data_IF_666224801710
#
_entry.id   IF_666224801710
#
_cell.length_a   1.000
_cell.length_b   1.000
_cell.length_c   1.000
_cell.angle_alpha   90.00
_cell.angle_beta   90.00
_cell.angle_gamma   90.00
#
_symmetry.space_group_name_H-M   'P 1'
#
loop_
_entity.id
_entity.type
_entity.pdbx_description
1 polymer ?
#
# COMPACT_ATOMS: atom_id res chain seq x y z
N UNK A 1 9.39 8.83 24.47
CA UNK A 1 10.88 9.32 24.12
C UNK A 1 11.14 9.58 22.57
N UNK A 2 10.56 10.59 21.90
CA UNK A 2 11.20 10.69 20.76
C UNK A 2 12.43 11.16 20.10
N UNK A 3 13.37 10.43 19.15
CA UNK A 3 14.33 10.41 18.69
C UNK A 3 14.34 11.50 17.55
N UNK A 4 15.61 12.34 17.68
CA UNK A 4 15.82 12.98 16.34
C UNK A 4 16.14 12.14 15.15
N UNK A 5 15.49 12.57 13.97
CA UNK A 5 15.82 12.07 12.45
C UNK A 5 16.37 13.05 11.73
N UNK A 6 17.39 13.28 11.13
CA UNK A 6 17.69 14.42 9.97
C UNK A 6 17.80 13.87 8.42
N UNK A 7 17.24 14.29 7.76
CA UNK A 7 16.47 13.84 6.50
C UNK A 7 16.80 15.17 5.81
N UNK A 8 17.78 14.55 4.91
CA UNK A 8 18.50 15.41 3.48
C UNK A 8 17.32 15.74 2.44
N UNK A 9 16.89 16.94 1.88
CA UNK A 9 15.96 17.30 1.16
C UNK A 9 16.06 18.04 0.28
N UNK A 10 16.01 18.08 -0.93
CA UNK A 10 16.03 19.15 -1.94
C UNK A 10 15.43 20.75 -1.52
N UNK A 11 15.83 21.65 -1.81
CA UNK A 11 15.04 22.88 -1.66
C UNK A 11 13.63 23.30 -2.13
N UNK A 12 13.20 22.56 -3.23
CA UNK A 12 11.73 23.00 -3.76
C UNK A 12 11.33 22.03 -2.74
N UNK A 13 11.44 20.61 -2.48
CA UNK A 13 10.93 19.90 -1.39
C UNK A 13 10.48 20.87 -0.14
N UNK A 14 11.62 21.34 0.47
CA UNK A 14 11.69 22.06 1.64
C UNK A 14 10.32 22.75 1.55
N UNK A 15 10.61 23.99 0.64
CA UNK A 15 9.79 24.76 0.21
C UNK A 15 7.92 24.08 0.24
N UNK A 16 7.69 23.31 -0.43
CA UNK A 16 6.27 22.78 -0.33
C UNK A 16 5.69 22.49 0.77
N UNK A 17 7.03 21.79 1.72
CA UNK A 17 6.68 21.07 2.96
C UNK A 17 6.40 22.26 4.27
N UNK A 18 7.35 23.51 3.24
CA UNK A 18 6.98 24.62 4.70
C UNK A 18 5.49 25.59 4.46
N UNK A 19 5.05 25.67 3.25
CA UNK A 19 3.86 26.24 2.42
C UNK A 19 2.78 25.49 3.41
N UNK A 20 2.98 23.84 3.12
CA UNK A 20 1.82 23.25 3.14
C UNK A 20 1.46 23.22 4.82
N UNK A 21 2.59 23.10 5.82
CA UNK A 21 2.59 23.20 7.14
C UNK A 21 1.97 24.46 7.35
N UNK A 22 2.18 25.84 6.88
CA UNK A 22 1.73 26.71 7.05
C UNK A 22 0.26 26.78 6.94
N UNK A 23 -0.22 25.82 5.52
CA UNK A 23 -1.65 26.23 5.25
C UNK A 23 -2.38 25.39 6.30
N UNK A 24 -1.95 23.72 6.88
CA UNK A 24 -2.61 23.28 7.80
C UNK A 24 -2.38 23.82 9.15
N UNK A 25 -1.49 25.03 9.37
CA UNK A 25 -1.42 25.51 10.95
C UNK A 25 -0.76 24.78 11.65
N UNK A 26 0.75 23.97 11.11
CA UNK A 26 1.42 22.69 12.00
C UNK A 26 2.97 23.40 11.82
N UNK A 27 3.48 22.05 11.77
CA UNK A 27 5.22 22.07 11.72
C UNK A 27 5.14 21.28 10.91
N UNK A 28 6.54 21.69 10.00
CA UNK A 28 7.17 20.81 8.82
C UNK A 28 7.32 19.34 10.25
N UNK A 29 7.78 19.56 10.98
CA UNK A 29 8.06 18.23 12.03
C UNK A 29 6.95 17.24 11.90
N UNK A 30 5.74 17.87 12.52
CA UNK A 30 5.04 17.30 13.14
C UNK A 30 4.15 16.70 11.58
N UNK A 31 4.24 17.63 10.23
CA UNK A 31 3.77 16.93 9.31
C UNK A 31 4.42 15.92 8.29
N UNK A 32 5.97 15.67 8.54
CA UNK A 32 6.66 14.35 8.21
C UNK A 32 7.00 13.66 9.57
N UNK A 33 6.34 13.53 10.81
CA UNK A 33 6.14 12.64 11.25
C UNK A 33 4.73 12.01 11.51
N UNK A 34 3.63 12.65 10.96
CA UNK A 34 2.50 12.12 10.32
C UNK A 34 2.55 11.39 9.67
N UNK A 35 2.64 11.65 8.04
CA UNK A 35 3.32 11.08 7.10
C UNK A 35 4.23 9.61 7.87
N UNK A 36 5.32 10.05 8.15
CA UNK A 36 5.75 8.52 8.28
C UNK A 36 5.23 7.50 9.07
N UNK A 37 4.19 8.11 10.33
CA UNK A 37 3.21 7.21 11.46
C UNK A 37 2.06 6.42 10.16
N UNK A 38 1.54 7.35 9.14
CA UNK A 38 0.54 6.81 8.35
C UNK A 38 1.79 5.61 7.81
N UNK A 39 2.06 6.30 6.74
CA UNK A 39 3.10 5.09 6.29
C UNK A 39 3.81 3.96 6.56
N UNK A 40 4.00 4.23 8.39
CA UNK A 40 4.17 2.58 8.88
C UNK A 40 3.36 1.96 9.51
N UNK A 41 2.27 2.40 9.60
CA UNK A 41 1.03 2.24 10.42
C UNK A 41 -0.37 2.38 9.07
N UNK A 42 -0.23 1.89 7.79
CA UNK A 42 -1.06 2.19 6.72
C UNK A 42 -2.19 0.83 7.39
N UNK A 43 -3.29 0.99 7.59
CA UNK A 43 -4.11 0.02 8.31
C UNK A 43 -5.15 -0.50 7.20
N UNK A 44 -4.78 0.02 6.19
CA UNK A 44 -5.32 -1.27 4.70
C UNK A 44 -4.11 -1.82 4.51
N UNK A 45 -2.90 -2.14 4.39
CA UNK A 45 -1.87 -3.05 4.19
C UNK A 45 -1.29 -4.22 5.57
N UNK A 46 -2.20 -3.37 6.62
CA UNK A 46 -2.52 -4.48 7.75
C UNK A 46 -2.92 -5.51 7.65
N UNK A 47 -3.73 -5.20 6.71
CA UNK A 47 -5.15 -6.87 6.81
C UNK A 47 -5.43 -6.62 5.08
N UNK A 48 -4.90 -5.72 3.82
CA UNK A 48 -5.29 -5.95 2.67
C UNK A 48 -4.74 -7.34 2.24
N UNK A 49 -3.79 -7.79 2.11
CA UNK A 49 -2.91 -8.89 2.24
C UNK A 49 -4.38 -10.16 2.40
N UNK A 50 -4.38 -10.17 3.80
CA UNK A 50 -5.18 -11.25 4.30
C UNK A 50 -6.84 -11.27 3.72
N UNK A 51 -7.52 -10.12 3.75
CA UNK A 51 -8.53 -9.62 2.87
C UNK A 51 -8.72 -9.90 1.64
N UNK A 52 -7.89 -9.55 1.00
CA UNK A 52 -7.66 -9.86 -1.03
C UNK A 52 -7.26 -11.84 -0.35
N UNK A 53 -6.77 -12.44 0.01
CA UNK A 53 -6.63 -13.80 0.00
C UNK A 53 -8.27 -14.47 0.61
N UNK A 54 -8.55 -14.09 1.41
CA UNK A 54 -10.22 -14.43 1.54
C UNK A 54 -11.06 -14.30 0.72
N UNK A 55 -10.62 -12.63 -0.09
CA UNK A 55 -11.81 -12.79 -1.39
C UNK A 55 -11.65 -13.75 -2.14
N UNK A 56 -9.93 -13.87 -2.58
CA UNK A 56 -9.92 -14.89 -3.70
C UNK A 56 -10.48 -16.50 -3.51
N UNK A 57 -10.12 -16.18 -2.32
CA UNK A 57 -10.81 -17.89 -1.93
C UNK A 57 -12.07 -18.37 -1.75
N UNK A 58 -12.50 -17.00 -1.69
CA UNK A 58 -14.32 -17.54 -1.50
C UNK A 58 -14.71 -17.12 -2.98
N UNK A 59 -14.56 -16.64 -3.32
CA UNK A 59 -14.69 -16.46 -5.47
C UNK A 59 -13.86 -17.20 -6.03
N UNK A 60 -12.86 -18.18 -6.08
CA UNK A 60 -12.43 -18.80 -7.15
C UNK A 60 -12.66 -19.81 -7.89
N UNK A 61 -13.94 -20.44 -7.05
CA UNK A 61 -14.96 -21.55 -7.62
C UNK A 61 -15.93 -21.01 -8.59
N UNK A 62 -16.22 -19.50 -8.28
CA UNK A 62 -16.82 -18.67 -8.99
C UNK A 62 -16.50 -18.19 -10.32
N UNK A 63 -15.03 -17.69 -10.34
CA UNK A 63 -13.80 -17.55 -11.38
C UNK A 63 -13.98 -18.50 -12.30
N UNK A 64 -13.30 -20.04 -11.93
CA UNK A 64 -13.57 -21.09 -12.49
C UNK A 64 -14.46 -21.31 -12.91
N UNK A 65 -15.63 -21.25 -12.40
CA UNK A 65 -17.10 -21.74 -13.23
C UNK A 65 -17.60 -20.58 -14.43
N UNK A 66 -17.12 -19.48 -14.08
CA UNK A 66 -17.23 -18.21 -15.19
C UNK A 66 -16.39 -17.84 -16.41
N UNK A 67 -14.75 -18.76 -16.13
CA UNK A 67 -13.89 -18.75 -16.97
C UNK A 67 -13.19 -20.10 -16.84
N UNK A 68 -13.82 -20.96 -17.39
CA UNK A 68 -13.50 -22.38 -17.63
C UNK A 68 -12.53 -22.97 -18.54
N UNK A 69 -11.78 -21.62 -19.27
CA UNK A 69 -10.85 -21.81 -19.82
C UNK A 69 -9.28 -21.46 -18.80
N UNK A 70 -9.43 -20.88 -18.27
CA UNK A 70 -8.45 -20.42 -17.15
C UNK A 70 -8.75 -20.58 -15.70
N UNK A 71 -9.74 -21.84 -15.54
CA UNK A 71 -9.43 -22.82 -14.26
C UNK A 71 -8.43 -22.94 -13.75
N UNK A 72 -8.12 -22.68 -12.54
CA UNK A 72 -6.59 -23.09 -11.98
C UNK A 72 -5.99 -25.00 -11.95
N UNK A 73 -7.07 -25.68 -12.13
CA UNK A 73 -7.65 -27.35 -12.54
C UNK A 73 -6.55 -27.59 -13.50
N UNK A 74 -6.45 -26.41 -14.69
CA UNK A 74 -5.94 -27.00 -16.22
C UNK A 74 -4.48 -26.52 -16.13
N UNK A 75 -3.79 -25.76 -15.18
CA UNK A 75 -2.55 -25.01 -14.64
C UNK A 75 -2.07 -25.90 -14.39
N UNK A 76 -2.09 -26.89 -13.84
CA UNK A 76 -1.93 -28.80 -12.90
C UNK A 76 -1.28 -29.90 -14.79
N UNK A 77 -1.98 -29.09 -15.77
CA UNK A 77 -1.84 -29.62 -17.00
C UNK A 77 -0.32 -29.60 -17.81
N UNK A 78 0.61 -30.56 -17.42
CA UNK A 78 1.95 -30.14 -18.34
C UNK A 78 1.64 -29.81 -20.17
N UNK A 79 1.79 -28.63 -19.99
CA UNK A 79 1.55 -27.58 -21.37
C UNK A 79 0.71 -26.33 -21.57
N UNK A 80 1.20 -25.59 -20.60
CA UNK A 80 1.15 -24.50 -21.59
C UNK A 80 2.20 -23.07 -20.44
N UNK A 81 3.05 -23.09 -21.36
CA UNK A 81 4.11 -21.95 -21.80
C UNK A 81 4.33 -21.07 -22.91
N UNK A 82 3.29 -20.24 -23.32
CA UNK A 82 4.05 -19.94 -24.19
C UNK A 82 2.72 -18.16 -24.08
#
# INVERSE_FOLDING_TARGET
>A
MSKPVTIRVDDQLHAMLKERAEAEGTTVTALIARAAHDAVRDPRLEGAAEVFRTFVNDNADAFDAAFPEDASSRLDAPGRAA
#
